data_IF_882006349340
#
_entry.id   IF_882006349340
#
_cell.length_a   1.000
_cell.length_b   1.000
_cell.length_c   1.000
_cell.angle_alpha   90.00
_cell.angle_beta   90.00
_cell.angle_gamma   90.00
#
_symmetry.space_group_name_H-M   'P 1'
#
loop_
_entity.id
_entity.type
_entity.pdbx_description
1 polymer ?
#
# COMPACT_ATOMS: atom_id res chain seq x y z
N UNK A 1 3.70 -9.33 -36.34
CA UNK A 1 4.01 -9.69 -34.84
C UNK A 1 3.79 -8.66 -33.48
N UNK A 2 2.84 -8.84 -33.14
CA UNK A 2 2.10 -7.60 -32.37
C UNK A 2 3.52 -7.72 -30.63
N UNK A 3 3.73 -6.42 -30.85
CA UNK A 3 4.76 -6.71 -29.56
C UNK A 3 4.22 -7.13 -27.85
N UNK A 4 4.26 -8.06 -27.33
CA UNK A 4 3.35 -8.63 -26.17
C UNK A 4 4.15 -7.44 -25.15
N UNK A 5 3.10 -6.75 -24.61
CA UNK A 5 3.89 -5.44 -23.26
C UNK A 5 4.06 -6.60 -22.00
N UNK A 6 5.64 -6.26 -21.98
CA UNK A 6 5.58 -6.85 -20.59
C UNK A 6 4.55 -6.40 -19.53
N UNK A 7 3.78 -7.16 -19.13
CA UNK A 7 3.59 -7.02 -17.43
C UNK A 7 4.30 -6.38 -16.34
N UNK A 8 4.10 -5.40 -16.17
CA UNK A 8 4.65 -4.88 -14.75
C UNK A 8 4.27 -5.78 -13.61
N UNK A 9 5.06 -6.43 -12.50
CA UNK A 9 4.70 -7.36 -11.58
C UNK A 9 4.47 -6.70 -9.99
N UNK A 10 5.48 -4.88 -10.35
CA UNK A 10 5.21 -4.42 -8.78
C UNK A 10 3.88 -4.21 -8.67
N UNK A 11 3.64 -4.28 -7.32
CA UNK A 11 2.38 -4.26 -6.46
C UNK A 11 2.66 -1.86 -6.60
N UNK A 12 1.24 -1.67 -6.91
CA UNK A 12 1.57 -0.26 -6.87
C UNK A 12 0.36 -0.28 -5.62
N UNK A 13 -0.41 -0.77 -5.48
CA UNK A 13 -1.66 -0.91 -4.13
C UNK A 13 -2.08 -1.75 -3.58
N UNK A 14 -2.05 -1.37 -2.27
CA UNK A 14 -2.82 -2.69 -1.48
C UNK A 14 -4.04 -2.07 -0.71
N UNK A 15 -5.47 -2.27 -1.17
CA UNK A 15 -6.48 -2.35 -0.22
C UNK A 15 -7.12 -3.42 0.72
N UNK A 16 -7.86 -3.14 1.82
CA UNK A 16 -8.26 -4.35 2.37
C UNK A 16 -8.64 -3.94 3.65
N UNK A 17 -9.28 -5.38 4.62
CA UNK A 17 -8.96 -5.73 5.72
C UNK A 17 -7.80 -6.38 6.05
N UNK A 18 -6.73 -5.77 7.06
CA UNK A 18 -5.75 -6.38 7.08
C UNK A 18 -6.01 -7.24 8.46
N UNK A 19 -6.95 -7.03 9.17
CA UNK A 19 -7.00 -7.87 10.30
C UNK A 19 -6.20 -7.95 11.57
N UNK A 20 -6.11 -6.80 11.21
CA UNK A 20 -4.58 -6.62 12.65
C UNK A 20 -5.26 -5.91 13.82
N UNK A 21 -6.48 -6.32 13.97
CA UNK A 21 -7.38 -5.62 15.60
C UNK A 21 -6.58 -6.47 16.74
N UNK A 22 -6.29 -7.69 16.77
CA UNK A 22 -6.11 -8.15 17.50
C UNK A 22 -3.94 -8.44 17.58
N UNK A 23 -3.28 -7.59 16.93
CA UNK A 23 -1.75 -7.85 16.57
C UNK A 23 -1.46 -6.41 17.45
N UNK A 24 0.14 -7.09 18.01
CA UNK A 24 0.51 -6.15 18.70
C UNK A 24 0.94 -4.65 17.87
N UNK A 25 0.73 -3.43 18.69
CA UNK A 25 1.11 -2.33 18.15
C UNK A 25 2.76 -2.50 17.79
N UNK A 26 3.51 -3.38 18.12
CA UNK A 26 5.08 -3.45 17.55
C UNK A 26 5.04 -4.17 16.45
N UNK A 27 3.84 -5.06 15.71
CA UNK A 27 3.67 -5.82 15.00
C UNK A 27 3.17 -5.18 14.13
N UNK A 28 2.40 -4.14 14.50
CA UNK A 28 1.50 -3.15 13.62
C UNK A 28 2.38 -2.31 12.36
N UNK A 29 3.29 -1.62 13.48
CA UNK A 29 4.01 -0.63 13.23
C UNK A 29 5.24 -1.59 12.14
N UNK A 30 5.77 -2.78 12.79
CA UNK A 30 6.78 -3.30 11.76
C UNK A 30 5.71 -3.82 9.96
N UNK A 31 5.09 -4.20 10.38
CA UNK A 31 4.24 -4.52 8.64
C UNK A 31 4.20 -3.39 8.39
N UNK A 32 3.71 -2.47 9.06
CA UNK A 32 3.42 -0.99 8.44
C UNK A 32 4.58 -0.64 7.29
N UNK A 33 5.97 -0.60 7.87
CA UNK A 33 7.21 -0.57 7.32
C UNK A 33 7.91 -1.79 6.34
N UNK A 34 7.70 -2.96 6.61
CA UNK A 34 7.86 -4.10 5.61
C UNK A 34 6.75 -3.55 4.15
N UNK A 35 5.65 -2.83 4.07
CA UNK A 35 4.74 -2.70 3.16
C UNK A 35 5.52 -1.52 2.14
N UNK A 36 6.08 -0.51 3.30
CA UNK A 36 6.46 0.79 3.26
C UNK A 36 7.90 0.86 2.18
N UNK A 37 8.65 0.14 2.93
CA UNK A 37 10.35 0.44 2.80
C UNK A 37 10.95 -1.19 1.69
N UNK A 38 10.26 -2.49 2.49
CA UNK A 38 10.34 -3.46 1.47
C UNK A 38 9.79 -3.81 -0.05
N UNK A 39 8.82 -3.66 0.26
CA UNK A 39 7.65 -3.91 -0.76
C UNK A 39 7.68 -2.31 -1.63
N UNK A 40 7.99 -1.27 -1.04
CA UNK A 40 8.26 -0.55 -1.85
C UNK A 40 6.95 0.02 -2.18
N UNK A 41 5.48 -0.23 -1.55
CA UNK A 41 4.32 0.13 -2.27
C UNK A 41 3.83 1.35 -1.89
N UNK A 42 3.50 2.10 -3.10
CA UNK A 42 3.43 3.14 -3.48
C UNK A 42 1.88 3.89 -2.82
N UNK A 43 0.86 2.95 -2.24
CA UNK A 43 -0.34 3.12 -1.84
C UNK A 43 -1.27 2.39 -0.90
N UNK A 44 -1.51 2.59 0.06
CA UNK A 44 -1.86 1.81 0.69
C UNK A 44 -3.61 2.14 1.30
N UNK A 45 -5.04 1.24 1.18
CA UNK A 45 -6.02 1.85 1.47
C UNK A 45 -6.81 0.74 2.56
N UNK A 46 -6.49 0.79 3.79
CA UNK A 46 -7.06 0.12 4.50
C UNK A 46 -8.67 0.38 5.28
N UNK A 47 -9.21 -0.79 5.34
CA UNK A 47 -10.92 -0.62 5.33
C UNK A 47 -11.34 -1.68 6.04
N UNK A 48 -12.65 -1.41 7.23
CA UNK A 48 -13.28 -2.92 7.37
C UNK A 48 -12.34 -3.26 8.82
N UNK A 49 -11.72 -4.21 9.15
CA UNK A 49 -11.44 -4.53 10.24
C UNK A 49 -9.58 -4.46 10.64
N UNK A 50 -9.26 -3.41 9.88
CA UNK A 50 -7.83 -3.00 10.45
C UNK A 50 -7.24 -3.00 11.50
N UNK A 51 -8.32 -2.55 12.56
CA UNK A 51 -8.35 -1.99 13.60
C UNK A 51 -7.82 -0.37 13.87
N UNK A 52 -8.10 0.39 14.71
CA UNK A 52 -7.69 1.60 14.93
C UNK A 52 -6.20 1.83 15.16
N UNK A 53 -5.42 1.42 15.44
CA UNK A 53 -3.45 1.09 15.87
C UNK A 53 -2.97 0.75 14.50
N UNK A 54 -3.39 0.22 13.65
CA UNK A 54 -3.03 -0.35 11.98
C UNK A 54 -3.78 0.96 11.41
N UNK A 55 -4.61 1.61 11.28
CA UNK A 55 -5.12 3.14 10.56
C UNK A 55 -4.46 3.73 10.64
N UNK A 56 -4.04 4.08 12.13
CA UNK A 56 -2.48 5.16 12.54
C UNK A 56 -1.31 5.08 12.42
N UNK A 57 -1.08 4.42 12.47
CA UNK A 57 0.76 3.82 11.76
C UNK A 57 0.26 3.40 10.13
N UNK A 58 -0.31 3.40 9.55
CA UNK A 58 -0.60 3.45 8.00
C UNK A 58 -0.82 4.90 7.58
N UNK A 59 -1.27 5.43 8.49
CA UNK A 59 -1.78 7.03 8.09
C UNK A 59 -0.62 7.69 8.23
N UNK A 60 0.23 7.39 9.17
CA UNK A 60 1.51 7.92 9.95
C UNK A 60 2.69 7.44 8.96
N UNK A 61 2.80 6.47 8.31
CA UNK A 61 3.74 6.25 7.33
C UNK A 61 3.08 6.73 6.39
N UNK A 62 2.06 6.44 5.68
CA UNK A 62 2.10 6.79 3.76
C UNK A 62 1.37 7.78 3.87
N UNK A 63 0.74 9.12 4.63
CA UNK A 63 0.29 10.31 4.72
C UNK A 63 -0.31 10.69 3.43
N UNK A 64 0.02 11.43 2.43
CA UNK A 64 -0.71 11.71 1.22
C UNK A 64 -0.98 10.54 0.37
N UNK A 65 -0.35 9.10 1.16
CA UNK A 65 -0.85 7.97 -0.15
C UNK A 65 -1.48 7.14 1.04
N UNK A 66 -1.71 7.33 1.86
CA UNK A 66 -2.98 6.95 2.59
C UNK A 66 -4.51 7.09 2.01
N UNK A 67 -5.34 5.73 1.82
CA UNK A 67 -6.70 5.83 1.43
C UNK A 67 -7.89 5.17 2.49
N UNK A 68 -8.37 6.19 3.01
CA UNK A 68 -9.05 5.34 3.56
C UNK A 68 -10.68 4.32 3.01
N UNK A 69 -10.55 3.32 3.09
CA UNK A 69 -11.27 2.32 2.28
C UNK A 69 -12.40 2.30 2.52
N UNK A 70 -13.04 3.34 2.93
CA UNK A 70 -14.88 3.14 3.51
C UNK A 70 -15.58 3.33 2.56
N UNK A 71 -16.81 2.84 3.25
CA UNK A 71 -18.34 2.64 1.97
C UNK A 71 -18.20 3.83 1.01
N UNK A 72 -18.57 3.89 -0.04
CA UNK A 72 -18.32 4.97 -0.92
C UNK A 72 -17.40 5.10 -1.53
N UNK A 73 -16.33 5.12 -0.66
CA UNK A 73 -14.38 5.69 -1.39
C UNK A 73 -14.42 5.27 -2.59
N UNK A 74 -13.93 5.98 -3.71
CA UNK A 74 -13.74 5.89 -5.00
C UNK A 74 -12.07 6.15 -5.21
N UNK A 75 -11.73 5.31 -5.99
CA UNK A 75 -9.95 5.49 -5.93
C UNK A 75 -9.57 5.50 -7.48
N UNK A 76 -9.07 6.63 -8.36
CA UNK A 76 -8.46 5.81 -9.40
C UNK A 76 -7.21 5.74 -9.53
N UNK A 77 -6.48 4.04 -9.99
CA UNK A 77 -5.05 4.03 -9.98
C UNK A 77 -4.81 4.92 -11.27
N UNK A 78 -4.16 5.48 -11.63
CA UNK A 78 -2.90 5.97 -12.86
C UNK A 78 -1.76 5.14 -13.25
N UNK A 79 -1.96 5.09 -14.45
CA UNK A 79 -1.01 4.04 -15.11
C UNK A 79 0.27 4.31 -14.43
N UNK A 80 0.96 3.51 -13.92
CA UNK A 80 2.38 3.77 -13.27
C UNK A 80 3.41 4.22 -14.23
N UNK A 81 3.78 5.26 -14.14
CA UNK A 81 4.90 5.92 -14.33
C UNK A 81 6.25 5.72 -13.73
N UNK A 82 6.51 4.25 -13.48
CA UNK A 82 8.13 4.07 -13.24
C UNK A 82 9.15 4.62 -13.99
N UNK A 83 9.61 5.67 -13.12
CA UNK A 83 10.78 6.72 -14.35
C UNK A 83 11.89 5.54 -14.37
N UNK A 84 12.88 5.89 -14.70
CA UNK A 84 13.78 4.56 -14.83
C UNK A 84 15.03 5.18 -13.74
N UNK A 85 14.56 4.88 -12.66
CA UNK A 85 14.98 4.93 -11.22
C UNK A 85 16.07 3.71 -11.39
N UNK A 86 17.52 3.55 -12.16
CA UNK A 86 18.17 2.70 -11.76
C UNK A 86 18.26 2.46 -10.41
N UNK A 87 18.21 0.98 -10.35
CA UNK A 87 18.77 0.61 -9.37
C UNK A 87 20.24 0.53 -8.80
N UNK A 88 20.42 1.65 -8.66
CA UNK A 88 21.79 2.25 -8.18
C UNK A 88 22.53 1.31 -6.92
N UNK A 89 23.06 0.48 -7.03
CA UNK A 89 24.14 -0.75 -6.44
C UNK A 89 23.38 -1.08 -5.04
#
# INVERSE_FOLDING_TARGET
MKEVARVETRIYSVFGGFHLLSTSDEDVQRIARELHDTWRIPTVGPGHCGGMAAFAALRDLYQDRYIYAGLGTSSHSREANYGNESISN
#
